data_IF_595390513270
#
_entry.id   IF_595390513270
#
_cell.length_a   1.000
_cell.length_b   1.000
_cell.length_c   1.000
_cell.angle_alpha   90.00
_cell.angle_beta   90.00
_cell.angle_gamma   90.00
#
_symmetry.space_group_name_H-M   'P 1'
#
loop_
_entity.id
_entity.type
_entity.pdbx_description
1 polymer ?
#
# COMPACT_ATOMS: atom_id res chain seq x y z
N UNK A 1 20.12 19.83 8.47
CA UNK A 1 19.34 19.76 7.53
C UNK A 1 17.87 18.56 7.68
N UNK A 2 16.95 19.36 7.86
CA UNK A 2 16.00 18.22 8.19
C UNK A 2 15.30 17.28 7.34
N UNK A 3 15.95 15.87 7.42
CA UNK A 3 15.99 14.35 6.66
C UNK A 3 14.09 14.79 6.26
N UNK A 4 13.37 15.20 5.72
CA UNK A 4 12.09 15.15 5.47
C UNK A 4 12.06 13.91 5.14
N UNK A 5 10.42 13.05 5.46
CA UNK A 5 9.92 11.97 5.96
C UNK A 5 9.55 11.01 4.29
N UNK A 6 10.54 10.53 3.65
CA UNK A 6 9.45 9.99 2.48
C UNK A 6 8.15 9.60 2.11
N UNK A 7 7.32 9.67 3.39
CA UNK A 7 5.79 9.49 3.59
C UNK A 7 5.15 11.05 3.75
N UNK A 8 5.92 12.22 3.86
CA UNK A 8 4.82 13.13 3.97
C UNK A 8 4.67 13.47 2.58
N UNK A 9 3.18 14.02 2.36
CA UNK A 9 2.47 13.76 0.97
C UNK A 9 2.61 15.42 1.00
N UNK A 10 3.58 15.74 -0.14
CA UNK A 10 3.95 17.20 -0.73
C UNK A 10 3.17 17.21 -2.40
N UNK A 11 3.08 15.88 -3.00
CA UNK A 11 2.90 16.22 -4.34
C UNK A 11 1.53 16.56 -4.60
N UNK A 12 0.64 17.15 -5.09
CA UNK A 12 -0.34 17.68 -5.77
C UNK A 12 -0.62 16.05 -7.14
N UNK A 13 -1.70 16.04 -7.45
CA UNK A 13 -2.23 14.65 -8.14
C UNK A 13 -1.30 15.27 -10.03
N UNK A 14 -1.09 16.22 -10.06
CA UNK A 14 -1.00 16.45 -11.29
C UNK A 14 0.56 16.73 -11.41
N UNK A 15 1.17 17.06 -10.13
CA UNK A 15 2.68 17.52 -9.79
C UNK A 15 2.88 15.90 -9.75
N UNK A 16 2.29 14.85 -9.10
CA UNK A 16 2.85 13.29 -9.21
C UNK A 16 3.12 12.79 -10.69
N UNK A 17 1.35 13.32 -11.33
CA UNK A 17 1.57 12.23 -12.86
C UNK A 17 2.94 12.59 -13.97
N UNK A 18 3.39 13.84 -13.37
CA UNK A 18 4.74 14.68 -14.30
C UNK A 18 5.62 14.15 -13.70
N UNK A 19 5.41 14.02 -12.46
CA UNK A 19 6.73 13.36 -11.74
C UNK A 19 7.08 12.21 -12.43
N UNK A 20 6.10 11.22 -12.59
CA UNK A 20 6.09 9.50 -12.99
C UNK A 20 5.69 9.31 -14.09
N UNK A 21 5.72 10.49 -15.19
CA UNK A 21 5.71 10.07 -16.27
C UNK A 21 4.03 9.49 -16.68
N UNK A 22 3.15 9.59 -16.29
CA UNK A 22 1.84 8.91 -16.35
C UNK A 22 0.88 10.04 -16.46
N UNK A 23 -0.31 9.35 -17.25
CA UNK A 23 -1.46 10.56 -17.11
C UNK A 23 -2.32 10.40 -15.98
N UNK A 24 -3.05 11.73 -15.21
CA UNK A 24 -3.77 11.18 -13.90
C UNK A 24 -4.83 10.14 -14.11
N UNK A 25 -5.02 10.10 -15.37
CA UNK A 25 -6.42 8.84 -15.38
C UNK A 25 -5.28 7.64 -14.95
N UNK A 26 -4.22 7.56 -15.29
CA UNK A 26 -3.58 6.24 -14.77
C UNK A 26 -3.08 6.09 -13.25
N UNK A 27 -3.05 7.50 -12.80
CA UNK A 27 -2.96 7.31 -11.22
C UNK A 27 -4.54 7.04 -10.56
N UNK A 28 -5.63 7.33 -10.78
CA UNK A 28 -6.93 7.36 -10.63
C UNK A 28 -6.80 5.79 -10.56
N UNK A 29 -6.51 5.33 -12.01
CA UNK A 29 -6.70 3.60 -11.84
C UNK A 29 -6.17 3.21 -10.88
N UNK A 30 -5.06 3.17 -10.56
CA UNK A 30 -3.83 2.43 -9.65
C UNK A 30 -4.70 3.00 -8.20
N UNK A 31 -5.16 4.06 -7.48
CA UNK A 31 -6.29 4.26 -6.62
C UNK A 31 -7.24 3.62 -6.19
N UNK A 32 -8.08 3.68 -7.50
CA UNK A 32 -9.49 3.04 -7.53
C UNK A 32 -9.10 1.38 -7.62
N UNK A 33 -7.75 0.74 -8.31
CA UNK A 33 -7.86 -0.40 -7.70
C UNK A 33 -7.10 -0.99 -6.56
N UNK A 34 -7.16 0.02 -5.68
CA UNK A 34 -6.61 -0.15 -3.98
C UNK A 34 -5.18 -0.34 -4.34
N UNK A 35 -3.96 -0.46 -5.32
CA UNK A 35 -2.95 -0.24 -5.14
C UNK A 35 -1.93 0.77 -4.70
N UNK A 36 -2.61 2.06 -4.38
CA UNK A 36 -2.26 3.09 -4.10
C UNK A 36 -3.27 3.70 -3.06
N UNK A 37 -3.08 4.18 -1.72
CA UNK A 37 -4.08 5.03 -0.69
C UNK A 37 -3.62 5.99 -0.88
N UNK A 38 -3.75 7.62 -1.53
CA UNK A 38 -3.52 8.36 -1.30
C UNK A 38 -3.75 9.36 -0.21
N UNK A 39 -2.74 10.56 0.09
CA UNK A 39 -3.56 11.04 1.59
C UNK A 39 -4.21 12.43 1.06
N UNK A 40 -5.38 12.52 1.59
CA UNK A 40 -6.79 12.84 1.40
C UNK A 40 -6.12 14.38 2.21
N UNK A 41 -6.07 15.65 2.04
CA UNK A 41 -6.40 16.93 2.58
C UNK A 41 -7.24 17.28 3.30
N UNK A 42 -7.54 18.32 4.38
CA UNK A 42 -8.38 18.44 5.15
C UNK A 42 -9.51 18.95 4.28
N UNK A 43 -9.18 19.99 3.03
CA UNK A 43 -9.86 20.59 1.73
C UNK A 43 -9.99 19.12 0.72
N UNK A 44 -10.04 18.55 0.92
CA UNK A 44 -10.23 16.82 -0.27
C UNK A 44 -9.29 16.41 -1.20
N UNK A 45 -8.12 17.58 -1.30
CA UNK A 45 -7.48 17.28 -2.17
C UNK A 45 -6.49 16.32 -1.25
N UNK A 46 -6.11 15.60 -2.93
CA UNK A 46 -5.23 13.86 -2.85
C UNK A 46 -3.60 14.89 -2.72
N UNK A 47 -2.93 14.43 -1.95
CA UNK A 47 -1.43 14.18 -1.95
C UNK A 47 -0.79 12.97 -1.81
N UNK A 48 0.62 13.47 -2.69
CA UNK A 48 1.53 12.21 -3.00
C UNK A 48 2.67 12.02 -1.94
N UNK A 49 3.34 11.61 -1.34
CA UNK A 49 4.68 11.23 -1.07
C UNK A 49 5.71 10.99 -1.91
N UNK A 50 6.89 11.19 -1.60
CA UNK A 50 7.60 10.45 -2.46
C UNK A 50 7.95 8.81 -2.33
N UNK A 51 7.32 8.33 -1.05
CA UNK A 51 7.50 6.79 -1.07
C UNK A 51 5.73 6.27 -1.73
N UNK A 52 4.82 7.05 -2.05
CA UNK A 52 3.98 6.96 -2.97
C UNK A 52 4.42 6.35 -4.50
N UNK A 53 5.31 8.04 -5.17
CA UNK A 53 5.76 7.36 -6.16
C UNK A 53 6.04 7.07 -6.50
N UNK A 54 7.89 6.23 -5.15
CA UNK A 54 8.27 4.63 -5.63
C UNK A 54 7.71 3.62 -6.08
N UNK A 55 6.25 3.62 -5.19
CA UNK A 55 5.25 2.82 -4.67
C UNK A 55 4.78 2.18 -6.69
N UNK A 56 4.22 3.85 -7.38
CA UNK A 56 3.88 3.49 -8.60
C UNK A 56 4.69 3.09 -9.37
N UNK A 57 6.29 3.96 -9.49
CA UNK A 57 7.38 3.22 -10.27
C UNK A 57 7.72 1.60 -9.93
N UNK A 58 7.27 0.93 -8.79
CA UNK A 58 7.72 -0.39 -8.45
C UNK A 58 5.82 -1.14 -9.53
N UNK A 59 4.82 -0.34 -9.24
CA UNK A 59 3.62 -1.35 -9.72
C UNK A 59 4.01 -1.03 -11.67
N UNK A 60 4.67 -0.06 -12.48
CA UNK A 60 4.55 0.73 -13.04
C UNK A 60 5.64 -0.40 -14.27
N UNK A 61 6.67 -0.89 -13.44
CA UNK A 61 7.42 -2.00 -13.73
C UNK A 61 6.98 -3.57 -13.62
N UNK A 62 6.13 -3.70 -12.80
CA UNK A 62 6.05 -5.04 -12.51
C UNK A 62 4.09 -4.81 -13.54
N UNK A 63 3.91 -4.18 -14.01
CA UNK A 63 2.80 -4.28 -14.71
C UNK A 63 3.36 -4.46 -16.68
N UNK A 64 3.99 -3.37 -16.68
CA UNK A 64 4.44 -2.81 -18.41
C UNK A 64 5.90 -4.12 -18.69
N UNK A 65 7.01 -4.01 -17.79
CA UNK A 65 8.04 -5.04 -18.00
C UNK A 65 7.67 -6.20 -17.30
N UNK A 66 7.33 -6.36 -16.74
CA UNK A 66 7.03 -7.80 -15.89
C UNK A 66 5.86 -8.83 -16.24
N UNK A 67 4.80 -8.04 -16.75
CA UNK A 67 3.28 -7.93 -17.46
C UNK A 67 2.51 -8.46 -16.23
N UNK A 68 2.55 -8.56 -15.18
CA UNK A 68 1.63 -8.69 -13.55
C UNK A 68 0.51 -8.02 -14.06
N UNK A 69 -0.69 -8.54 -14.22
CA UNK A 69 -2.38 -8.08 -14.08
C UNK A 69 -2.10 -7.36 -13.27
N UNK A 70 -2.96 -6.35 -13.10
CA UNK A 70 -3.09 -5.35 -11.73
C UNK A 70 -3.89 -6.21 -10.70
N UNK A 71 -5.14 -7.38 -11.34
CA UNK A 71 -5.73 -8.21 -10.61
C UNK A 71 -4.42 -9.36 -9.91
N UNK A 72 -3.26 -9.50 -10.78
CA UNK A 72 -2.27 -10.47 -9.65
C UNK A 72 -1.29 -9.76 -9.42
N UNK A 73 -1.45 -8.23 -9.11
CA UNK A 73 -0.70 -7.83 -7.70
C UNK A 73 -1.50 -7.36 -6.80
N UNK A 74 -2.78 -7.46 -6.61
CA UNK A 74 -4.07 -7.35 -5.50
C UNK A 74 -3.58 -8.28 -5.04
N UNK A 75 -3.93 -9.54 -6.05
CA UNK A 75 -3.57 -10.92 -5.14
C UNK A 75 -2.59 -11.08 -4.03
N UNK A 76 -1.35 -10.78 -4.57
CA UNK A 76 0.19 -10.80 -3.99
C UNK A 76 -0.24 -10.11 -2.63
N UNK A 77 -0.50 -8.72 -2.95
CA UNK A 77 -1.13 -7.42 -2.03
C UNK A 77 -2.10 -8.18 -0.67
N UNK A 78 -3.13 -8.83 -1.02
CA UNK A 78 -3.92 -9.70 -0.31
C UNK A 78 -3.31 -10.53 0.39
N UNK A 79 -2.19 -11.48 0.34
CA UNK A 79 -1.45 -12.62 0.79
C UNK A 79 -0.17 -11.96 1.81
N UNK A 80 -0.52 -10.81 1.88
CA UNK A 80 0.40 -9.97 2.56
C UNK A 80 -0.17 -10.55 4.24
N UNK A 81 0.87 -10.87 5.11
CA UNK A 81 0.54 -11.94 6.32
C UNK A 81 0.30 -10.50 7.40
N UNK A 82 -0.78 -9.47 7.10
CA UNK A 82 -0.73 -8.68 7.89
C UNK A 82 -0.89 -8.88 9.58
N UNK A 83 -1.65 -9.83 9.91
CA UNK A 83 -1.99 -10.21 11.11
C UNK A 83 -0.84 -10.90 11.84
N UNK A 84 -0.11 -11.39 11.12
CA UNK A 84 1.53 -12.04 11.71
C UNK A 84 2.26 -10.53 11.89
N UNK A 85 2.48 -9.52 10.87
CA UNK A 85 3.33 -8.48 11.07
C UNK A 85 3.27 -7.51 12.14
N UNK A 86 1.58 -7.34 12.06
CA UNK A 86 1.17 -6.55 13.31
C UNK A 86 0.55 -6.85 14.82
N UNK A 87 0.82 -8.77 14.44
CA UNK A 87 0.71 -8.98 15.64
C UNK A 87 -0.42 -9.06 16.34
N UNK A 88 -1.44 -9.18 15.48
CA UNK A 88 -3.02 -9.30 15.80
C UNK A 88 -3.83 -10.41 16.67
N UNK A 89 -3.94 -10.50 18.25
CA UNK A 89 -5.32 -11.75 18.70
C UNK A 89 -5.74 -12.29 17.58
N UNK A 90 -5.84 -13.81 18.48
CA UNK A 90 -6.29 -14.09 17.46
C UNK A 90 -7.95 -13.89 16.99
N UNK A 91 -8.46 -13.50 18.55
CA UNK A 91 -10.32 -13.42 18.43
C UNK A 91 -10.51 -11.90 17.61
N UNK A 92 -9.53 -10.82 17.33
CA UNK A 92 -10.09 -9.87 16.50
C UNK A 92 -9.32 -10.19 15.17
N UNK A 93 -8.74 -10.94 14.82
CA UNK A 93 -7.63 -11.30 13.32
C UNK A 93 -8.93 -12.22 12.93
N UNK A 94 -9.98 -12.95 13.44
CA UNK A 94 -11.01 -13.63 12.92
C UNK A 94 -11.57 -13.14 12.53
N UNK A 95 -12.20 -11.65 13.34
CA UNK A 95 -13.59 -10.75 13.07
C UNK A 95 -12.53 -9.67 11.72
N UNK A 96 -11.56 -9.54 11.74
CA UNK A 96 -11.30 -8.48 10.36
C UNK A 96 -11.61 -9.11 9.32
N UNK A 97 -11.99 -7.89 8.64
CA UNK A 97 -12.44 -8.33 7.05
C UNK A 97 -11.02 -8.47 6.15
N UNK A 98 -9.89 -8.07 6.38
CA UNK A 98 -8.76 -8.60 5.43
C UNK A 98 -7.84 -9.18 5.69
N UNK A 99 -8.33 -10.12 7.13
CA UNK A 99 -8.00 -11.51 6.95
C UNK A 99 -9.11 -12.55 6.30
N UNK A 100 -10.34 -12.29 7.01
CA UNK A 100 -11.67 -13.38 6.04
C UNK A 100 -10.70 -12.83 4.64
N UNK A 101 -10.94 -12.02 3.81
CA UNK A 101 -10.84 -11.83 2.53
C UNK A 101 -9.03 -10.95 1.63
N UNK A 102 -9.27 -11.71 0.89
CA UNK A 102 -7.35 -11.73 0.13
C UNK A 102 -7.92 -10.87 -1.21
N UNK A 103 -8.79 -10.29 -1.92
CA UNK A 103 -8.99 -9.78 -2.97
C UNK A 103 -8.02 -8.23 -3.38
N UNK A 104 -7.69 -7.48 -2.04
CA UNK A 104 -6.71 -6.56 -1.76
C UNK A 104 -5.47 -6.40 -0.72
N UNK A 105 -4.64 -5.56 -0.57
CA UNK A 105 -4.28 -5.47 0.61
C UNK A 105 -4.99 -5.15 1.88
N UNK A 106 -4.34 -5.06 2.86
CA UNK A 106 -5.05 -5.05 4.02
C UNK A 106 -5.76 -3.23 3.95
N UNK A 107 -5.26 -2.41 3.58
CA UNK A 107 -5.59 -1.26 3.66
C UNK A 107 -6.50 -0.93 2.73
N UNK A 108 -7.11 -1.54 1.75
CA UNK A 108 -8.49 -1.54 1.08
C UNK A 108 -9.63 -1.80 1.93
N UNK A 109 -9.21 -2.43 3.63
CA UNK A 109 -11.07 -2.80 4.25
C UNK A 109 -10.91 -1.99 5.11
N UNK A 110 -11.81 -1.56 6.01
CA UNK A 110 -12.09 -0.66 7.42
C UNK A 110 -12.00 -1.85 8.52
N UNK A 111 -11.23 -1.19 9.14
CA UNK A 111 -10.65 -2.33 10.44
C UNK A 111 -11.42 -2.48 11.59
N UNK A 112 -12.47 -2.03 11.46
CA UNK A 112 -13.62 -2.12 12.37
C UNK A 112 -13.42 -3.50 13.84
N UNK A 113 -13.41 -2.68 14.80
CA UNK A 113 -13.32 -4.10 16.06
C UNK A 113 -11.69 -4.54 16.66
N UNK A 114 -11.14 -4.10 15.52
CA UNK A 114 -9.18 -4.83 15.06
C UNK A 114 -8.37 -3.55 16.17
N UNK A 115 -7.36 -4.22 16.16
CA UNK A 115 -5.93 -3.64 16.40
C UNK A 115 -5.49 -2.46 16.04
N UNK A 116 -6.01 -2.72 14.42
CA UNK A 116 -5.98 -1.78 13.41
C UNK A 116 -6.69 -0.62 13.05
N UNK A 117 -7.64 -0.33 13.99
CA UNK A 117 -9.46 0.40 13.34
C UNK A 117 -9.07 2.17 13.58
N UNK A 118 -7.97 2.27 14.88
CA UNK A 118 -7.00 3.61 14.86
C UNK A 118 -5.90 3.86 13.98
N UNK A 119 -5.57 2.93 13.31
CA UNK A 119 -4.45 3.12 12.61
C UNK A 119 -4.82 3.61 10.96
N UNK A 120 -3.87 4.84 10.83
CA UNK A 120 -3.67 5.30 9.77
C UNK A 120 -2.98 4.30 8.65
N UNK A 121 -3.51 3.25 7.47
CA UNK A 121 -3.04 2.52 6.81
C UNK A 121 -1.87 3.09 6.29
N UNK A 122 -1.24 3.78 5.65
CA UNK A 122 -0.65 4.89 4.91
C UNK A 122 1.09 5.12 5.57
N UNK A 123 0.35 4.93 7.11
CA UNK A 123 1.48 5.15 8.02
C UNK A 123 1.88 3.48 8.51
N UNK A 124 0.86 2.73 8.68
CA UNK A 124 1.52 1.33 8.73
C UNK A 124 2.69 0.61 8.12
N UNK A 125 3.41 0.03 8.97
CA UNK A 125 4.03 -1.02 8.27
C UNK A 125 3.55 -2.05 6.83
N UNK A 126 2.61 -2.68 7.23
CA UNK A 126 2.60 -3.76 6.21
C UNK A 126 2.49 -3.08 4.95
N UNK A 127 1.72 -1.25 5.14
CA UNK A 127 1.70 -0.78 3.47
C UNK A 127 3.37 -0.23 3.75
N UNK A 128 3.96 -0.14 4.44
CA UNK A 128 4.74 0.48 3.77
C UNK A 128 5.94 -0.66 3.26
N UNK A 129 6.05 -2.07 3.77
CA UNK A 129 6.97 -3.15 3.65
C UNK A 129 6.12 -3.32 1.50
N UNK A 130 5.34 -2.92 1.36
CA UNK A 130 4.62 -3.12 -0.13
C UNK A 130 4.99 -1.58 -0.54
N UNK A 131 5.72 -0.57 -0.35
CA UNK A 131 6.10 0.18 -1.05
C UNK A 131 7.44 0.32 -2.02
N UNK A 132 7.96 -0.48 -2.39
CA UNK A 132 9.25 -0.59 -2.63
C UNK A 132 9.68 -2.17 -3.06
N UNK A 133 9.63 -2.93 -4.63
CA UNK A 133 9.72 -3.80 -5.05
C UNK A 133 10.45 -4.45 -4.21
N UNK A 134 12.22 -4.29 -3.62
CA UNK A 134 12.82 -4.33 -3.31
C UNK A 134 12.37 -5.33 -1.60
N UNK A 135 11.37 -4.54 -0.74
CA UNK A 135 10.75 -4.71 0.63
C UNK A 135 10.44 -5.56 0.51
N UNK A 136 9.38 -6.00 -0.86
CA UNK A 136 8.13 -7.22 -0.88
C UNK A 136 9.25 -8.66 -0.56
N UNK A 137 9.91 -8.44 -1.53
CA UNK A 137 10.70 -9.87 -1.44
C UNK A 137 11.57 -10.18 0.46
N UNK A 138 11.87 -8.89 0.94
CA UNK A 138 12.44 -9.07 2.45
C UNK A 138 11.07 -10.03 2.92
N UNK A 139 9.74 -9.36 3.04
CA UNK A 139 8.91 -9.32 3.62
C UNK A 139 8.70 -10.68 3.56
N UNK A 140 8.25 -11.24 2.49
CA UNK A 140 7.68 -12.88 1.95
C UNK A 140 9.32 -14.00 2.67
N UNK A 141 10.39 -13.31 2.42
CA UNK A 141 11.72 -14.25 3.49
C UNK A 141 10.93 -13.75 4.86
N UNK A 142 11.18 -12.93 5.78
CA UNK A 142 10.60 -12.75 6.91
C UNK A 142 9.26 -13.21 7.28
N UNK A 143 8.69 -13.62 6.48
CA UNK A 143 7.52 -14.63 7.05
C UNK A 143 7.26 -16.42 6.62
N UNK A 144 8.13 -16.52 6.19
CA UNK A 144 8.70 -17.93 5.97
C UNK A 144 9.90 -18.56 6.21
N UNK A 145 10.79 -17.87 7.18
CA UNK A 145 11.85 -18.14 7.73
C UNK A 145 11.35 -17.94 8.71
N UNK A 146 11.29 -19.15 9.82
CA UNK A 146 11.20 -18.99 11.51
C UNK A 146 12.19 -20.47 11.55
N UNK A 147 13.49 -20.37 12.29
CA UNK A 147 13.63 -21.39 13.31
C UNK A 147 12.57 -21.96 14.21
#
# INVERSE_FOLDING_TARGET
MSTQSSDTPLYSIGTASRILGISVQTLRLYENEGLIAPHKSSGGHRLYSDADLERVRCLRKAINEEKISIGGIKRIQGMIPCWQIIGCPAEQRDACPAFRNHAGGCWTYKHEHSVCASKECRLCEVYKLSSDCGKVRDLIIRSTVHP
#
